data_IF_997360311117
#
_entry.id   IF_997360311117
#
_cell.length_a   1.000
_cell.length_b   1.000
_cell.length_c   1.000
_cell.angle_alpha   90.00
_cell.angle_beta   90.00
_cell.angle_gamma   90.00
#
_symmetry.space_group_name_H-M   'P 1'
#
loop_
_entity.id
_entity.type
_entity.pdbx_description
1 polymer ?
#
# COMPACT_ATOMS: atom_id res chain seq x y z
N UNK A 1 -17.55 -16.44 -51.92
CA UNK A 1 -17.60 -17.46 -50.56
C UNK A 1 -16.74 -16.88 -49.67
N UNK A 2 -16.06 -15.80 -49.73
CA UNK A 2 -15.24 -15.24 -49.04
C UNK A 2 -16.15 -14.48 -47.45
N UNK A 3 -16.96 -14.45 -47.57
CA UNK A 3 -17.33 -13.62 -46.27
C UNK A 3 -18.37 -14.55 -45.18
N UNK A 4 -18.71 -15.42 -46.01
CA UNK A 4 -19.45 -16.82 -45.12
C UNK A 4 -18.23 -17.60 -44.46
N UNK A 5 -16.89 -17.69 -44.74
CA UNK A 5 -16.11 -18.39 -44.10
C UNK A 5 -15.37 -17.35 -43.17
N UNK A 6 -15.18 -16.15 -43.24
CA UNK A 6 -14.59 -15.20 -42.08
C UNK A 6 -15.54 -14.92 -41.44
N UNK A 7 -16.94 -14.71 -41.43
CA UNK A 7 -17.98 -14.58 -40.07
C UNK A 7 -17.89 -15.80 -39.36
N UNK A 8 -17.50 -17.08 -39.86
CA UNK A 8 -17.27 -18.57 -39.27
C UNK A 8 -16.08 -18.24 -38.07
N UNK A 9 -15.03 -17.72 -39.13
CA UNK A 9 -13.68 -17.41 -38.40
C UNK A 9 -14.01 -16.58 -37.08
N UNK A 10 -14.92 -15.47 -37.42
CA UNK A 10 -14.73 -14.67 -36.17
C UNK A 10 -15.56 -15.52 -35.16
N UNK A 11 -16.63 -16.05 -35.46
CA UNK A 11 -17.50 -16.92 -34.42
C UNK A 11 -16.45 -17.36 -33.38
N UNK A 12 -15.78 -18.47 -34.12
CA UNK A 12 -15.26 -19.39 -33.42
C UNK A 12 -13.91 -18.53 -32.61
N UNK A 13 -13.64 -17.38 -33.22
CA UNK A 13 -12.40 -16.44 -32.05
C UNK A 13 -12.75 -15.76 -31.42
N UNK A 14 -14.42 -15.01 -31.23
CA UNK A 14 -15.12 -15.02 -29.96
C UNK A 14 -15.39 -16.59 -29.04
N UNK A 15 -15.98 -17.43 -29.41
CA UNK A 15 -16.06 -17.98 -28.70
C UNK A 15 -15.12 -18.34 -28.00
N UNK A 16 -13.85 -18.78 -28.33
CA UNK A 16 -12.37 -19.01 -27.76
C UNK A 16 -12.53 -17.87 -26.45
N UNK A 17 -11.91 -16.67 -27.13
CA UNK A 17 -12.15 -15.65 -26.47
C UNK A 17 -13.17 -15.51 -24.89
N UNK A 18 -14.39 -15.79 -25.19
CA UNK A 18 -15.27 -15.92 -24.12
C UNK A 18 -14.92 -17.09 -23.22
N UNK A 19 -14.71 -18.17 -23.54
CA UNK A 19 -13.86 -19.21 -22.96
C UNK A 19 -13.07 -19.09 -22.04
N UNK A 20 -11.63 -18.44 -22.46
CA UNK A 20 -10.62 -18.25 -21.85
C UNK A 20 -10.87 -17.24 -20.96
N UNK A 21 -11.79 -15.85 -20.92
CA UNK A 21 -12.18 -14.91 -20.30
C UNK A 21 -12.85 -15.51 -18.70
N UNK A 22 -13.95 -16.48 -19.54
CA UNK A 22 -14.58 -16.80 -17.80
C UNK A 22 -13.74 -18.21 -17.45
N UNK A 23 -12.71 -18.62 -18.02
CA UNK A 23 -12.07 -19.36 -17.15
C UNK A 23 -10.90 -18.42 -16.37
N UNK A 24 -10.48 -17.46 -16.81
CA UNK A 24 -9.65 -16.26 -15.73
C UNK A 24 -10.89 -15.77 -14.91
N UNK A 25 -11.99 -15.45 -14.97
CA UNK A 25 -13.00 -14.90 -13.84
C UNK A 25 -12.85 -16.06 -12.98
N UNK A 26 -13.43 -17.13 -13.14
CA UNK A 26 -13.21 -18.42 -12.10
C UNK A 26 -12.13 -18.18 -11.47
N UNK A 27 -10.66 -17.91 -12.05
CA UNK A 27 -9.38 -17.79 -11.58
C UNK A 27 -9.08 -16.97 -10.55
N UNK A 28 -9.61 -15.83 -10.90
CA UNK A 28 -9.22 -14.73 -10.08
C UNK A 28 -10.44 -14.30 -8.63
N UNK A 29 -11.51 -14.89 -9.24
CA UNK A 29 -12.11 -15.39 -7.94
C UNK A 29 -12.15 -16.25 -7.28
N UNK A 30 -11.80 -17.34 -7.31
CA UNK A 30 -10.93 -18.09 -6.67
C UNK A 30 -9.58 -17.14 -5.71
N UNK A 31 -9.06 -16.34 -6.23
CA UNK A 31 -7.61 -15.83 -5.87
C UNK A 31 -8.32 -14.69 -5.08
N UNK A 32 -9.29 -13.95 -5.26
CA UNK A 32 -9.79 -12.58 -4.36
C UNK A 32 -9.86 -13.39 -2.85
N UNK A 33 -10.87 -14.52 -3.45
CA UNK A 33 -11.48 -15.17 -1.98
C UNK A 33 -10.08 -15.24 -1.02
N UNK A 34 -8.80 -15.76 -1.11
CA UNK A 34 -8.15 -16.16 -0.72
C UNK A 34 -7.71 -15.20 0.06
N UNK A 35 -7.17 -13.92 -0.91
CA UNK A 35 -6.82 -12.56 -0.26
C UNK A 35 -7.39 -11.60 0.76
N UNK A 36 -9.17 -12.42 0.65
CA UNK A 36 -9.73 -11.77 1.64
C UNK A 36 -10.03 -12.29 2.55
N UNK A 37 -9.52 -14.01 3.07
CA UNK A 37 -9.78 -14.25 4.09
C UNK A 37 -8.10 -14.09 4.57
N UNK A 38 -7.07 -14.00 4.03
CA UNK A 38 -6.02 -13.86 4.47
C UNK A 38 -6.25 -12.15 5.05
N UNK A 39 -6.87 -11.76 4.58
CA UNK A 39 -7.14 -10.01 4.98
C UNK A 39 -8.08 -9.88 6.29
N UNK A 40 -9.13 -11.04 6.61
CA UNK A 40 -9.82 -11.07 7.38
C UNK A 40 -9.10 -11.75 8.70
N UNK A 41 -8.10 -12.16 8.26
CA UNK A 41 -7.44 -13.27 9.47
C UNK A 41 -6.41 -12.33 10.04
N UNK A 42 -5.75 -11.24 9.11
CA UNK A 42 -5.08 -10.16 9.39
C UNK A 42 -5.50 -9.20 10.40
N UNK A 43 -7.00 -8.66 10.72
CA UNK A 43 -7.61 -7.35 10.78
C UNK A 43 -7.81 -7.00 12.46
N UNK A 44 -7.79 -8.73 13.07
CA UNK A 44 -7.72 -8.61 14.72
C UNK A 44 -6.64 -7.52 15.22
N UNK A 45 -5.18 -8.84 14.80
CA UNK A 45 -4.12 -7.92 14.79
C UNK A 45 -3.56 -6.51 15.01
N UNK A 46 -4.03 -6.14 13.26
CA UNK A 46 -4.01 -4.93 13.04
C UNK A 46 -4.75 -3.81 13.96
N UNK A 47 -5.95 -4.06 14.12
CA UNK A 47 -7.17 -3.41 15.01
C UNK A 47 -5.91 -3.41 16.43
N UNK A 48 -6.07 -4.24 17.28
CA UNK A 48 -5.81 -4.52 18.63
C UNK A 48 -4.59 -3.29 18.73
N UNK A 49 -3.22 -3.88 18.08
CA UNK A 49 -1.82 -3.24 17.53
C UNK A 49 -2.56 -1.54 17.40
N UNK A 50 -3.59 -0.92 16.69
CA UNK A 50 -3.77 0.18 16.76
C UNK A 50 -4.41 0.77 18.03
N UNK A 51 -5.19 -0.09 18.33
CA UNK A 51 -5.58 0.34 19.71
C UNK A 51 -4.94 0.42 20.65
N UNK A 52 -3.92 -0.29 21.10
CA UNK A 52 -2.80 -0.08 22.18
C UNK A 52 -1.99 0.94 22.11
N UNK A 53 -1.65 1.12 20.52
CA UNK A 53 -0.60 2.49 19.55
C UNK A 53 -1.39 3.82 20.44
N UNK A 54 -2.90 3.70 20.12
CA UNK A 54 -3.51 4.56 20.69
C UNK A 54 -3.99 5.06 22.24
N UNK A 55 -4.04 4.14 22.58
CA UNK A 55 -4.02 4.38 23.97
C UNK A 55 -2.89 4.46 24.96
N UNK A 56 -1.48 4.18 24.57
CA UNK A 56 -0.44 4.52 24.94
C UNK A 56 -0.10 5.99 24.66
N UNK A 57 -0.40 6.34 23.34
CA UNK A 57 -0.50 7.61 22.82
C UNK A 57 -1.07 9.06 23.63
N UNK A 58 -2.33 8.79 24.09
CA UNK A 58 -3.28 9.13 24.75
C UNK A 58 -2.42 9.58 26.07
N UNK A 59 -2.45 10.60 26.39
CA UNK A 59 -1.58 11.58 27.85
C UNK A 59 0.04 11.78 27.09
N UNK A 60 0.42 11.17 26.16
CA UNK A 60 1.58 11.82 25.65
C UNK A 60 1.73 13.36 24.45
N UNK A 61 2.30 14.09 25.25
CA UNK A 61 2.24 15.28 24.60
C UNK A 61 2.60 15.36 23.05
N UNK A 62 3.82 14.54 22.79
CA UNK A 62 4.18 13.89 21.35
C UNK A 62 4.97 12.70 21.57
N UNK A 63 4.46 12.14 20.42
CA UNK A 63 5.30 10.72 20.23
C UNK A 63 6.61 11.19 19.73
N UNK A 64 7.82 11.18 20.86
CA UNK A 64 8.93 11.47 20.58
C UNK A 64 9.42 10.49 19.95
N UNK A 65 9.75 10.24 18.57
CA UNK A 65 10.78 8.68 18.34
C UNK A 65 10.74 8.87 16.64
N UNK A 66 11.98 8.41 16.07
CA UNK A 66 12.20 8.49 14.78
C UNK A 66 11.57 8.33 13.68
N UNK A 67 10.26 7.69 13.96
CA UNK A 67 9.18 7.68 12.99
C UNK A 67 8.42 8.81 12.39
N UNK A 68 8.64 9.86 13.77
CA UNK A 68 7.25 10.46 14.13
C UNK A 68 7.97 12.07 13.74
N UNK A 69 9.06 12.27 13.64
CA UNK A 69 9.53 13.50 13.69
C UNK A 69 9.11 14.28 12.14
N UNK A 70 8.44 15.42 12.09
CA UNK A 70 8.05 16.16 11.21
C UNK A 70 8.84 17.28 11.10
N UNK A 71 9.74 17.04 9.36
CA UNK A 71 10.70 18.04 9.24
C UNK A 71 9.99 18.80 7.84
N UNK A 72 11.10 19.90 7.53
CA UNK A 72 11.11 20.38 5.60
C UNK A 72 10.92 19.07 5.15
N UNK A 73 10.01 19.48 4.24
CA UNK A 73 9.53 18.48 2.76
C UNK A 73 10.66 18.74 1.67
N UNK A 74 11.77 18.07 1.76
CA UNK A 74 12.82 18.29 0.27
C UNK A 74 13.05 17.00 0.07
N UNK A 75 12.63 15.73 0.42
CA UNK A 75 12.32 14.56 -0.31
C UNK A 75 11.31 13.59 -0.25
N UNK A 76 10.31 13.02 -0.85
CA UNK A 76 8.98 12.61 -0.61
C UNK A 76 9.17 11.61 -1.36
N UNK A 77 8.72 9.98 -0.80
CA UNK A 77 8.53 8.68 -0.92
C UNK A 77 6.78 8.46 -1.57
N UNK A 78 6.99 8.65 -3.09
CA UNK A 78 5.75 7.34 -3.37
C UNK A 78 5.75 6.44 -3.57
N UNK A 79 5.31 5.49 -2.43
CA UNK A 79 4.97 3.96 -2.54
C UNK A 79 3.30 3.49 -3.45
N UNK A 80 3.73 3.11 -4.83
CA UNK A 80 2.69 2.71 -6.01
C UNK A 80 2.57 1.35 -5.57
N UNK A 81 1.73 1.20 -5.12
CA UNK A 81 0.92 -0.48 -5.74
C UNK A 81 0.17 -0.83 -6.40
N UNK A 82 1.06 -1.79 -7.58
CA UNK A 82 0.08 -2.27 -8.60
C UNK A 82 0.50 -3.49 -8.88
N UNK A 83 -0.28 -4.33 -9.76
CA UNK A 83 -0.22 -5.49 -9.98
C UNK A 83 1.30 -6.05 -11.00
N UNK A 84 0.96 -7.12 -11.54
CA UNK A 84 2.20 -7.38 -12.17
C UNK A 84 1.35 -7.38 -13.50
N UNK A 85 0.01 -7.94 -13.40
CA UNK A 85 -0.82 -8.16 -14.65
C UNK A 85 -1.53 -6.98 -15.16
N UNK A 86 -2.17 -7.26 -16.76
CA UNK A 86 -3.07 -6.80 -16.91
C UNK A 86 -4.32 -7.07 -17.09
N UNK A 87 -5.61 -7.12 -17.78
CA UNK A 87 -6.62 -7.12 -17.86
C UNK A 87 -7.47 -6.71 -16.26
N UNK A 88 -7.16 -6.26 -15.73
CA UNK A 88 -7.80 -5.50 -14.55
C UNK A 88 -8.48 -3.91 -14.28
N UNK A 89 -9.42 -3.79 -15.55
CA UNK A 89 -9.79 -2.61 -15.66
C UNK A 89 -9.15 -1.36 -15.35
N UNK A 90 -9.64 -0.79 -14.52
CA UNK A 90 -8.66 0.96 -13.99
C UNK A 90 -7.95 0.68 -12.94
N UNK A 91 -7.45 -0.44 -12.27
CA UNK A 91 -6.72 -0.73 -10.80
C UNK A 91 -5.78 -0.31 -11.08
N UNK A 92 -4.83 -0.46 -11.96
CA UNK A 92 -3.16 0.04 -12.36
C UNK A 92 -3.20 1.58 -12.78
N UNK A 93 -4.04 1.14 -13.66
CA UNK A 93 -4.20 3.06 -14.41
C UNK A 93 -4.51 4.29 -13.11
N UNK A 94 -5.76 3.83 -12.44
CA UNK A 94 -5.96 4.81 -11.21
C UNK A 94 -4.80 4.77 -10.19
N UNK A 95 -3.93 3.94 -9.64
CA UNK A 95 -2.68 4.45 -9.19
C UNK A 95 -1.45 5.22 -9.76
N UNK A 96 -1.48 4.59 -10.75
CA UNK A 96 -0.45 5.39 -11.79
C UNK A 96 -0.67 7.39 -11.67
N UNK A 97 -1.63 7.28 -12.28
CA UNK A 97 -2.51 8.61 -12.55
C UNK A 97 -2.75 9.22 -10.93
N UNK A 98 -2.61 8.76 -9.88
CA UNK A 98 -2.51 9.26 -8.48
C UNK A 98 -1.36 9.67 -7.94
N UNK A 99 -0.49 8.71 -8.36
CA UNK A 99 1.19 8.82 -7.81
C UNK A 99 1.81 10.22 -8.92
N UNK A 100 1.02 10.64 -10.41
CA UNK A 100 2.01 10.80 -11.14
C UNK A 100 1.20 12.64 -10.81
N UNK A 101 0.10 12.66 -10.44
CA UNK A 101 -0.56 13.55 -9.87
C UNK A 101 0.04 14.69 -8.64
N UNK A 102 0.03 13.78 -8.07
CA UNK A 102 0.56 14.00 -6.61
C UNK A 102 1.88 14.53 -6.72
N UNK A 103 2.62 13.89 -7.11
CA UNK A 103 4.08 13.93 -7.39
C UNK A 103 4.28 16.13 -8.85
N UNK A 104 3.37 15.75 -9.55
CA UNK A 104 3.15 17.13 -10.71
C UNK A 104 2.63 18.25 -9.56
N UNK A 105 1.76 17.84 -8.97
CA UNK A 105 0.61 19.09 -7.83
C UNK A 105 1.20 19.28 -5.64
N UNK A 106 0.80 18.34 -5.79
CA UNK A 106 1.30 18.31 -4.01
C UNK A 106 2.79 18.55 -4.29
N UNK A 107 3.50 17.75 -4.62
CA UNK A 107 5.07 17.46 -4.33
C UNK A 107 6.07 18.47 -5.36
N UNK A 108 5.55 19.39 -5.90
CA UNK A 108 5.89 19.84 -7.07
C UNK A 108 7.39 20.84 -6.81
N UNK A 109 7.35 21.47 -5.87
CA UNK A 109 8.26 22.03 -5.00
C UNK A 109 9.69 20.78 -3.76
N UNK A 110 9.41 19.29 -4.10
CA UNK A 110 10.08 18.61 -3.18
C UNK A 110 10.80 18.02 -4.85
N UNK A 111 11.69 16.97 -4.30
CA UNK A 111 12.13 15.66 -5.22
C UNK A 111 11.35 14.78 -4.99
N UNK A 112 10.83 14.21 -5.60
CA UNK A 112 10.04 13.43 -5.73
C UNK A 112 10.76 12.08 -6.28
N UNK A 113 10.44 10.92 -5.33
CA UNK A 113 11.29 9.77 -5.96
C UNK A 113 9.86 8.77 -5.84
N UNK A 114 9.68 7.27 -6.49
CA UNK A 114 9.08 6.71 -6.75
C UNK A 114 9.50 4.99 -6.71
N UNK A 115 8.90 4.22 -5.15
CA UNK A 115 9.15 3.45 -4.86
C UNK A 115 8.04 2.70 -5.68
N UNK A 116 8.36 1.71 -6.93
CA UNK A 116 7.36 0.76 -7.89
C UNK A 116 6.85 -0.41 -7.15
N UNK A 117 5.57 -0.72 -6.42
CA UNK A 117 5.59 -1.94 -6.53
C UNK A 117 4.61 -3.02 -7.57
N UNK A 118 5.01 -3.85 -7.81
CA UNK A 118 4.34 -3.98 -8.89
C UNK A 118 4.94 -3.65 -10.57
N UNK A 119 5.30 -4.92 -11.54
CA UNK A 119 5.84 -4.15 -12.78
C UNK A 119 4.55 -3.21 -13.78
N UNK A 120 3.68 -3.14 -13.41
CA UNK A 120 2.78 -1.88 -14.20
C UNK A 120 2.88 -0.97 -13.56
N UNK A 121 3.34 -0.59 -12.37
CA UNK A 121 3.78 1.49 -12.15
C UNK A 121 5.51 1.07 -12.22
N UNK A 122 6.30 0.17 -12.15
CA UNK A 122 7.50 -0.13 -12.87
C UNK A 122 7.79 0.74 -14.19
N UNK A 123 7.08 -0.23 -15.03
CA UNK A 123 6.84 0.15 -16.56
C UNK A 123 5.94 1.72 -17.31
N UNK A 124 5.48 2.00 -16.13
CA UNK A 124 4.61 2.99 -16.66
C UNK A 124 6.15 4.85 -16.07
N UNK A 125 6.47 4.33 -15.08
CA UNK A 125 7.03 5.58 -13.99
C UNK A 125 8.70 5.32 -15.22
N UNK A 126 9.30 4.21 -15.59
CA UNK A 126 9.95 4.36 -16.91
C UNK A 126 10.00 5.35 -17.92
N UNK A 127 8.73 5.89 -18.32
CA UNK A 127 8.57 6.50 -19.29
C UNK A 127 8.42 8.33 -18.88
N UNK A 128 8.03 8.40 -17.69
CA UNK A 128 8.45 9.63 -17.20
C UNK A 128 9.40 10.23 -16.60
N UNK A 129 9.44 11.64 -16.12
CA UNK A 129 10.41 12.09 -15.63
C UNK A 129 10.74 12.10 -14.17
N UNK A 130 10.15 11.18 -13.87
CA UNK A 130 9.91 10.80 -12.41
C UNK A 130 11.14 9.66 -11.75
N UNK A 131 12.20 10.00 -10.81
CA UNK A 131 12.99 9.55 -10.53
C UNK A 131 12.58 7.54 -9.66
N UNK A 132 12.94 6.99 -10.26
CA UNK A 132 12.98 5.93 -9.51
C UNK A 132 13.77 5.54 -8.03
N UNK A 133 13.40 5.45 -6.58
CA UNK A 133 14.56 5.35 -6.25
C UNK A 133 15.48 3.95 -6.28
N UNK A 134 16.88 4.37 -6.36
CA UNK A 134 17.83 3.16 -6.89
C UNK A 134 18.19 2.10 -5.80
N UNK A 135 18.09 2.80 -4.87
CA UNK A 135 18.34 1.96 -3.37
C UNK A 135 17.41 1.07 -2.56
N UNK A 136 16.33 1.93 -3.44
CA UNK A 136 15.03 0.37 -2.97
C UNK A 136 14.40 0.07 -4.04
N UNK A 137 14.71 -0.38 -4.72
CA UNK A 137 14.63 -0.81 -6.21
C UNK A 137 14.01 -2.29 -6.10
N UNK A 138 15.21 -3.07 -5.43
CA UNK A 138 15.70 -4.65 -5.74
C UNK A 138 14.03 -4.92 -5.36
N UNK A 139 13.99 -5.46 -6.50
CA UNK A 139 12.94 -6.88 -7.02
C UNK A 139 11.34 -6.84 -6.45
N UNK A 140 11.07 -5.30 -5.79
CA UNK A 140 9.44 -4.91 -5.43
C UNK A 140 8.38 -6.07 -6.54
N UNK A 141 8.66 -6.79 -7.50
CA UNK A 141 7.77 -7.03 -8.17
C UNK A 141 7.53 -8.37 -7.71
N UNK A 142 8.66 -9.22 -7.23
CA UNK A 142 8.37 -10.58 -6.86
C UNK A 142 8.03 -10.74 -5.41
N UNK A 143 7.35 -10.01 -5.04
CA UNK A 143 6.40 -9.75 -3.72
C UNK A 143 5.07 -10.13 -4.18
N UNK A 144 4.62 -10.43 -5.14
CA UNK A 144 3.33 -11.17 -5.61
C UNK A 144 3.11 -12.24 -5.81
N UNK A 145 4.63 -12.88 -6.35
CA UNK A 145 4.94 -14.71 -6.17
C UNK A 145 4.52 -15.29 -4.76
N UNK A 146 5.06 -14.71 -3.59
CA UNK A 146 4.98 -15.00 -2.40
C UNK A 146 4.95 -13.55 -2.07
N UNK A 147 3.75 -13.97 -1.09
CA UNK A 147 3.12 -12.33 -0.38
C UNK A 147 2.92 -12.64 0.73
N UNK A 148 4.19 -12.75 1.81
CA UNK A 148 4.40 -13.10 3.11
C UNK A 148 4.54 -11.98 4.01
N UNK A 149 4.21 -12.22 5.19
CA UNK A 149 4.73 -10.69 6.00
C UNK A 149 5.92 -10.46 6.20
N UNK A 150 6.84 -11.81 6.23
CA UNK A 150 8.29 -11.63 5.89
C UNK A 150 8.79 -10.55 4.30
N UNK A 151 8.39 -11.08 3.27
CA UNK A 151 8.83 -10.20 2.26
C UNK A 151 7.98 -8.44 2.38
N UNK A 152 7.28 -8.50 2.60
CA UNK A 152 6.31 -7.25 3.01
C UNK A 152 7.56 -6.04 4.13
N UNK A 153 7.70 -7.08 5.22
CA UNK A 153 8.47 -6.47 6.35
C UNK A 153 10.14 -5.69 5.76
N UNK A 154 10.73 -7.04 4.69
CA UNK A 154 11.69 -6.46 4.59
C UNK A 154 11.51 -5.13 3.85
N UNK A 155 10.74 -5.07 3.03
CA UNK A 155 10.43 -3.77 2.20
C UNK A 155 9.97 -2.37 2.88
N UNK A 156 9.33 -2.83 3.93
CA UNK A 156 8.91 -1.96 4.99
C UNK A 156 10.56 -1.15 5.76
N UNK A 157 11.16 -2.52 6.38
CA UNK A 157 12.37 -1.67 7.10
C UNK A 157 13.35 -0.65 6.09
N UNK A 158 13.39 -1.53 4.93
CA UNK A 158 14.25 -0.07 3.82
C UNK A 158 13.38 0.89 3.60
N UNK A 159 12.48 1.19 3.83
CA UNK A 159 11.45 2.78 3.96
C UNK A 159 11.94 3.34 4.97
N UNK A 160 11.72 2.40 6.20
CA UNK A 160 12.00 3.21 7.42
C UNK A 160 13.26 3.77 7.67
N UNK A 161 14.26 2.83 7.19
CA UNK A 161 15.94 2.94 7.70
C UNK A 161 15.78 4.28 6.45
N UNK A 162 15.10 4.68 4.98
CA UNK A 162 15.53 5.46 4.20
C UNK A 162 15.25 7.14 5.15
N UNK A 163 13.92 6.89 6.23
CA UNK A 163 13.43 7.56 7.00
C UNK A 163 14.22 7.86 7.74
N UNK A 164 14.43 7.12 8.68
CA UNK A 164 15.93 7.64 9.61
C UNK A 164 16.93 7.93 9.55
N UNK A 165 17.78 7.49 8.25
CA UNK A 165 18.28 8.24 7.49
C UNK A 165 18.77 9.58 7.48
N UNK A 166 17.33 10.11 7.24
CA UNK A 166 17.18 11.28 6.58
C UNK A 166 17.50 11.75 5.07
N UNK A 167 17.25 10.33 4.40
CA UNK A 167 17.07 10.75 2.90
C UNK A 167 15.78 10.69 2.32
N UNK A 168 14.65 10.63 3.22
CA UNK A 168 13.43 10.39 2.60
C UNK A 168 12.52 11.37 4.30
N UNK A 169 12.40 12.40 3.67
CA UNK A 169 11.15 13.31 4.47
C UNK A 169 10.05 12.97 5.35
N UNK A 170 8.94 12.51 3.65
CA UNK A 170 7.40 11.97 3.23
C UNK A 170 7.24 10.67 2.65
N UNK A 171 7.00 9.71 3.41
CA UNK A 171 6.26 8.82 2.29
C UNK A 171 4.58 8.08 2.66
N UNK A 172 3.92 8.40 1.48
CA UNK A 172 3.08 7.72 1.07
C UNK A 172 2.96 7.04 0.20
N UNK A 173 1.50 6.26 0.45
CA UNK A 173 1.48 4.91 0.17
C UNK A 173 0.44 5.09 -0.75
N UNK A 174 0.16 5.06 -1.90
CA UNK A 174 -0.96 5.07 -2.82
C UNK A 174 -1.43 3.61 -3.67
N UNK A 175 -2.64 3.25 -3.34
CA UNK A 175 -3.23 1.67 -2.98
C UNK A 175 -4.90 1.44 -3.74
N UNK A 176 -5.18 0.89 -4.31
CA UNK A 176 -6.66 0.40 -4.39
C UNK A 176 -7.54 -0.22 -2.77
N UNK A 177 -8.04 0.21 -2.51
CA UNK A 177 -8.62 -0.41 -0.68
C UNK A 177 -10.17 -0.90 -1.42
N UNK A 178 -9.64 -2.39 -1.13
CA UNK A 178 -11.05 -3.24 -1.30
C UNK A 178 -11.85 -2.40 -0.39
N UNK A 179 -13.07 -2.49 -0.88
CA UNK A 179 -14.74 -1.80 -0.57
C UNK A 179 -15.64 -3.32 -0.68
N UNK A 180 -15.90 -3.40 -1.95
CA UNK A 180 -16.16 -4.76 -2.76
C UNK A 180 -16.03 -4.92 -4.02
N UNK A 181 -16.77 -6.32 -4.69
CA UNK A 181 -15.96 -6.99 -5.62
C UNK A 181 -15.62 -5.66 -7.22
N UNK A 182 -17.19 -5.23 -7.05
CA UNK A 182 -16.95 -4.14 -8.06
C UNK A 182 -16.40 -2.63 -7.48
N UNK A 183 -16.12 -2.57 -6.38
CA UNK A 183 -15.80 -0.98 -6.15
C UNK A 183 -14.09 -1.08 -5.08
N UNK A 184 -13.50 0.03 -5.88
CA UNK A 184 -12.15 -0.49 -5.26
C UNK A 184 -11.36 1.65 -4.81
N UNK A 185 -11.70 1.62 -3.73
CA UNK A 185 -11.52 3.16 -3.91
C UNK A 185 -9.57 3.48 -3.50
N UNK A 186 -9.42 4.11 -4.37
CA UNK A 186 -8.12 4.80 -4.55
C UNK A 186 -7.32 5.42 -2.87
N UNK A 187 -6.81 5.51 -2.62
CA UNK A 187 -6.30 5.68 -1.09
C UNK A 187 -5.06 6.32 -1.40
N UNK A 188 -4.94 7.52 -0.88
CA UNK A 188 -3.08 8.25 -0.78
C UNK A 188 -3.36 8.52 0.71
N UNK A 189 -2.66 7.19 1.63
CA UNK A 189 -2.56 7.21 2.76
C UNK A 189 -1.00 7.85 3.96
N UNK A 190 -0.60 8.85 4.18
CA UNK A 190 0.52 8.77 4.33
C UNK A 190 1.10 7.77 5.21
N UNK A 191 2.51 7.11 5.35
CA UNK A 191 3.13 6.03 6.06
C UNK A 191 3.98 6.60 7.43
N UNK A 192 4.72 7.61 6.43
CA UNK A 192 6.00 8.34 7.48
C UNK A 192 5.88 9.65 7.31
N UNK A 193 5.97 10.66 8.24
CA UNK A 193 6.02 10.55 9.54
C UNK A 193 4.73 9.69 10.15
N UNK A 194 4.39 8.95 11.43
CA UNK A 194 3.88 8.76 11.44
C UNK A 194 2.72 9.76 12.73
N UNK A 195 2.13 10.05 12.22
CA UNK A 195 0.87 11.21 12.85
C UNK A 195 0.25 10.52 14.29
N UNK A 196 -0.21 11.13 15.10
CA UNK A 196 -0.79 10.74 16.25
C UNK A 196 -2.32 10.46 15.67
N UNK A 197 -2.63 9.05 15.88
CA UNK A 197 -4.04 9.45 16.19
C UNK A 197 -5.26 10.50 16.11
N UNK A 198 -5.18 10.79 14.90
CA UNK A 198 -5.93 12.38 15.19
C UNK A 198 -8.32 11.74 15.32
N UNK A 199 -8.44 11.92 17.32
CA UNK A 199 -9.63 11.79 17.30
C UNK A 199 -10.78 11.11 16.43
N UNK A 200 -11.09 9.98 16.09
CA UNK A 200 -12.14 9.91 14.93
C UNK A 200 -13.22 10.39 15.98
N UNK A 201 -13.91 11.30 15.39
CA UNK A 201 -15.00 12.60 15.75
C UNK A 201 -16.29 11.35 15.14
N UNK A 202 -16.68 9.69 15.62
CA UNK A 202 -17.47 8.72 15.16
C UNK A 202 -17.45 7.66 16.12
N UNK A 203 -18.19 7.75 17.13
CA UNK A 203 -18.35 6.45 17.98
C UNK A 203 -17.11 5.94 19.05
N UNK A 204 -17.49 5.75 20.17
CA UNK A 204 -17.83 5.09 21.09
C UNK A 204 -16.47 4.89 22.14
N UNK A 205 -16.52 5.86 23.51
CA UNK A 205 -15.95 5.63 24.80
C UNK A 205 -14.43 4.68 24.38
N UNK A 206 -13.65 5.60 25.04
CA UNK A 206 -11.83 5.47 25.00
C UNK A 206 -12.45 4.97 26.46
N UNK A 207 -13.43 3.97 26.92
CA UNK A 207 -12.67 3.41 28.19
C UNK A 207 -11.10 3.44 28.35
N UNK A 208 -10.42 4.81 29.21
CA UNK A 208 -9.18 4.44 29.13
C UNK A 208 -8.86 2.99 30.01
N UNK A 209 -8.22 1.68 29.25
CA UNK A 209 -7.90 1.05 30.78
C UNK A 209 -6.92 1.44 30.86
N UNK A 210 -7.04 1.06 32.12
CA UNK A 210 -5.40 1.67 33.05
C UNK A 210 -4.76 0.71 33.25
N UNK A 211 -3.35 0.55 31.93
CA UNK A 211 -2.56 -0.12 31.52
C UNK A 211 -1.06 -0.27 32.95
N UNK A 212 -0.54 -1.03 33.43
CA UNK A 212 0.33 -1.07 33.80
C UNK A 212 1.31 -1.02 32.71
N UNK A 213 2.49 -0.39 32.57
CA UNK A 213 3.04 -0.49 31.47
C UNK A 213 5.03 -1.25 32.30
N UNK A 214 5.28 -2.14 31.76
CA UNK A 214 7.00 -2.30 31.76
C UNK A 214 7.53 -2.72 30.49
N UNK A 215 8.26 -1.85 30.41
CA UNK A 215 9.72 -0.91 31.00
C UNK A 215 8.81 0.24 31.35
N UNK A 216 8.63 1.03 30.07
CA UNK A 216 8.67 2.82 30.40
C UNK A 216 7.50 2.38 29.51
N UNK A 217 6.20 3.37 28.93
CA UNK A 217 5.69 3.79 27.34
C UNK A 217 6.50 4.10 26.41
N UNK A 218 7.28 4.64 26.63
CA UNK A 218 8.04 5.02 25.21
C UNK A 218 8.81 3.69 24.76
N UNK A 219 9.28 3.34 25.28
CA UNK A 219 9.88 2.00 24.58
C UNK A 219 9.39 1.32 24.34
N UNK A 220 7.84 0.61 24.39
CA UNK A 220 6.95 0.04 24.00
C UNK A 220 6.73 0.79 22.80
N UNK A 221 6.37 1.98 22.43
CA UNK A 221 6.18 2.69 21.58
C UNK A 221 6.85 2.46 20.45
N UNK A 222 8.38 2.58 20.72
CA UNK A 222 9.89 2.56 20.10
C UNK A 222 9.63 1.15 19.57
N UNK A 223 9.24 0.03 20.17
CA UNK A 223 9.17 -1.14 19.71
C UNK A 223 7.65 -1.78 18.55
N UNK A 224 6.50 -0.75 19.54
CA UNK A 224 5.48 -1.10 18.77
C UNK A 224 5.37 -0.52 16.98
N UNK A 225 5.82 0.77 17.55
CA UNK A 225 5.81 1.53 16.19
C UNK A 225 5.97 0.96 14.29
N UNK A 226 7.38 0.32 14.74
CA UNK A 226 8.05 -0.61 13.84
C UNK A 226 7.10 -1.52 12.74
N UNK A 227 6.59 -2.01 14.48
CA UNK A 227 5.48 -3.72 13.64
C UNK A 227 4.65 -3.48 13.59
N UNK A 228 3.94 -1.94 13.68
CA UNK A 228 2.75 -1.17 13.04
C UNK A 228 2.67 -0.98 11.70
N UNK A 229 4.15 -0.32 11.21
CA UNK A 229 4.43 0.09 10.11
C UNK A 229 4.38 -1.09 9.02
N UNK A 230 5.46 -2.15 9.55
CA UNK A 230 4.98 -3.32 8.71
C UNK A 230 3.89 -4.01 8.30
N UNK A 231 2.82 -4.02 9.61
CA UNK A 231 1.38 -4.36 9.14
C UNK A 231 0.92 -3.65 8.44
N UNK A 232 0.92 -2.22 8.28
CA UNK A 232 0.08 -1.41 7.66
C UNK A 232 0.73 -1.47 6.12
N UNK A 233 1.70 -1.72 6.05
CA UNK A 233 2.65 -1.80 4.33
C UNK A 233 1.62 -3.26 4.32
N UNK A 234 2.09 -4.60 4.55
CA UNK A 234 1.51 -5.74 4.63
C UNK A 234 0.12 -5.67 3.88
N UNK A 235 -1.12 -4.84 5.16
CA UNK A 235 -2.52 -4.54 4.49
C UNK A 235 -2.72 -4.11 3.34
N UNK A 236 -2.05 -2.91 3.20
CA UNK A 236 -2.26 -2.47 1.42
C UNK A 236 -1.41 -3.27 0.08
N UNK A 237 -1.02 -4.25 0.50
CA UNK A 237 -0.48 -4.52 -0.51
C UNK A 237 -1.63 -5.78 -1.01
#
# INVERSE_FOLDING_TARGET
MANLKEIRNRIVSVNSTKQITSAMKMVSAAKLRRAQDAVVQMRPYSNKMQEIISNISVGLDSIDGEYSEQRELKNVLLVGITSNRGLCGGFNNNVIKKVILLAANEYKNANVVVLPIGKKIRDAIKKTTLTQSPNLNANTEKIWDELTFANASDIANKIMQAFVNKEIDKVVLVYNQFKNAAVQELQAEQFLPVLPPTENKGNTSSSSIDYIFEPEKTSILQELIPKSLKTQLFKAL
#
